data_IF_237638330260
#
_entry.id   IF_237638330260
#
_cell.length_a   1.000
_cell.length_b   1.000
_cell.length_c   1.000
_cell.angle_alpha   90.00
_cell.angle_beta   90.00
_cell.angle_gamma   90.00
#
_symmetry.space_group_name_H-M   'P 1'
#
loop_
_entity.id
_entity.type
_entity.pdbx_description
1 polymer ?
#
# COMPACT_ATOMS: atom_id res chain seq x y z
N UNK A 1 -4.91 12.76 -3.29
CA UNK A 1 -5.06 13.82 -4.38
C UNK A 1 -5.95 13.44 -5.73
N UNK A 2 -4.60 12.43 -6.42
CA UNK A 2 -5.83 12.63 -7.73
C UNK A 2 -7.14 11.57 -7.88
N UNK A 3 -7.38 11.29 -7.12
CA UNK A 3 -8.83 10.55 -7.17
C UNK A 3 -9.69 11.69 -6.60
N UNK A 4 -8.83 12.45 -5.38
CA UNK A 4 -9.88 13.51 -4.85
C UNK A 4 -10.49 14.74 -6.09
N UNK A 5 -9.29 14.70 -6.85
CA UNK A 5 -9.93 16.13 -7.89
C UNK A 5 -10.43 15.47 -9.16
N UNK A 6 -10.94 13.73 -9.07
CA UNK A 6 -11.58 13.40 -9.76
C UNK A 6 -10.76 12.53 -11.09
N UNK A 7 -9.43 12.42 -10.95
CA UNK A 7 -8.36 12.11 -12.05
C UNK A 7 -8.07 10.48 -11.79
N UNK A 8 -7.36 9.79 -12.86
CA UNK A 8 -6.84 8.95 -12.65
C UNK A 8 -5.31 8.72 -11.62
N UNK A 9 -5.51 8.08 -11.02
CA UNK A 9 -4.19 7.51 -9.96
C UNK A 9 -2.79 7.38 -11.17
N UNK A 10 -2.94 7.25 -12.45
CA UNK A 10 -2.21 6.86 -13.04
C UNK A 10 -1.79 8.24 -13.79
N UNK A 11 -2.37 8.83 -13.69
CA UNK A 11 -2.85 10.21 -14.60
C UNK A 11 -1.09 10.81 -15.39
N UNK A 12 -1.12 10.72 -16.68
CA UNK A 12 0.10 11.37 -17.19
C UNK A 12 -0.01 13.13 -17.81
N UNK A 13 -0.90 13.82 -17.30
CA UNK A 13 -1.03 14.56 -17.95
C UNK A 13 -1.11 15.77 -17.04
N UNK A 14 -0.61 16.33 -17.09
CA UNK A 14 0.69 17.67 -16.71
C UNK A 14 -0.75 18.70 -15.54
N UNK A 15 -1.77 19.22 -16.21
CA UNK A 15 -2.39 19.70 -15.55
C UNK A 15 -3.42 19.18 -14.63
N UNK A 16 -3.52 17.99 -14.57
CA UNK A 16 -4.13 16.77 -13.84
C UNK A 16 -3.35 16.04 -12.34
N UNK A 17 -1.88 16.68 -12.64
CA UNK A 17 -0.64 16.22 -11.72
C UNK A 17 -0.72 17.51 -10.99
N UNK A 18 -0.89 18.64 -11.78
CA UNK A 18 -0.89 20.10 -10.92
C UNK A 18 -2.11 20.34 -10.64
N UNK A 19 -3.36 19.88 -10.56
CA UNK A 19 -4.69 19.75 -9.64
C UNK A 19 -4.07 19.00 -8.37
N UNK A 20 -3.63 17.77 -8.01
CA UNK A 20 -2.94 16.82 -7.35
C UNK A 20 -2.27 17.78 -6.58
N UNK A 21 -1.61 18.42 -6.85
CA UNK A 21 -0.58 19.23 -5.94
C UNK A 21 -1.03 20.26 -5.29
N UNK A 22 -1.98 21.12 -6.03
CA UNK A 22 -2.86 22.39 -5.19
C UNK A 22 -3.98 21.39 -3.90
N UNK A 23 -4.18 20.33 -4.48
CA UNK A 23 -4.73 19.58 -2.95
C UNK A 23 -4.40 19.54 -2.22
N UNK A 24 -2.89 19.11 -2.24
CA UNK A 24 -1.83 18.78 -1.56
C UNK A 24 -1.33 19.58 -0.49
N UNK A 25 -1.06 21.03 -1.41
CA UNK A 25 -1.04 22.30 -0.75
C UNK A 25 -2.01 22.80 0.06
N UNK A 26 -3.55 22.55 0.03
CA UNK A 26 -4.47 23.33 0.67
C UNK A 26 -5.00 22.28 1.85
N UNK A 27 -3.90 20.76 1.89
CA UNK A 27 -4.41 20.10 3.41
C UNK A 27 -3.25 20.30 3.57
N UNK A 28 -2.06 20.86 3.39
CA UNK A 28 -1.16 21.29 4.05
C UNK A 28 -1.63 22.43 4.79
N UNK A 29 -2.28 23.34 4.62
CA UNK A 29 -2.74 24.49 5.24
C UNK A 29 -3.85 24.46 6.12
N UNK A 30 -4.56 23.41 5.99
CA UNK A 30 -5.41 22.91 7.23
C UNK A 30 -5.46 21.94 7.93
N UNK A 31 -4.33 21.20 7.57
CA UNK A 31 -3.94 20.04 8.49
C UNK A 31 -2.62 19.62 9.16
N UNK A 32 -1.56 20.25 8.69
CA UNK A 32 -0.22 20.18 9.32
C UNK A 32 0.40 18.70 8.89
N UNK A 33 0.15 17.84 7.98
CA UNK A 33 0.26 16.77 7.68
C UNK A 33 1.87 16.34 8.04
N UNK A 34 1.96 15.22 8.45
CA UNK A 34 3.31 14.89 8.39
C UNK A 34 3.61 13.59 7.58
N UNK A 35 4.94 13.58 6.77
CA UNK A 35 5.47 12.84 5.55
C UNK A 35 6.11 11.73 6.14
N UNK A 36 5.95 10.62 6.58
CA UNK A 36 6.76 9.81 7.12
C UNK A 36 6.56 8.23 6.63
N UNK A 37 6.98 7.37 6.62
CA UNK A 37 7.21 5.76 6.30
C UNK A 37 6.91 4.89 7.61
N UNK A 38 7.72 4.36 7.67
CA UNK A 38 8.00 3.34 8.87
C UNK A 38 7.49 4.26 10.36
N UNK A 39 7.31 5.65 10.73
CA UNK A 39 7.30 6.34 11.61
C UNK A 39 5.66 6.56 12.16
N UNK A 40 5.16 6.47 11.27
CA UNK A 40 3.57 6.45 11.12
C UNK A 40 2.71 5.04 11.90
N UNK A 41 3.73 3.92 12.26
CA UNK A 41 3.39 2.67 12.78
C UNK A 41 3.12 3.49 14.49
N UNK A 42 4.35 4.22 14.98
CA UNK A 42 4.56 4.47 16.43
C UNK A 42 3.63 5.76 16.78
N UNK A 43 3.43 6.38 15.74
CA UNK A 43 2.78 7.81 15.88
C UNK A 43 0.94 7.25 15.33
N UNK A 44 0.90 6.73 15.42
CA UNK A 44 -0.84 5.93 15.47
C UNK A 44 -1.22 5.13 16.39
N UNK A 45 -0.09 4.21 17.11
CA UNK A 45 -0.22 3.11 18.01
C UNK A 45 -0.11 3.92 19.63
N UNK A 46 0.76 4.85 19.39
CA UNK A 46 0.73 5.91 20.71
C UNK A 46 -0.16 6.67 20.82
N UNK A 47 -1.36 6.89 19.63
CA UNK A 47 -2.49 8.05 19.31
C UNK A 47 -1.86 9.52 19.19
N UNK A 48 -0.10 9.62 19.12
CA UNK A 48 -0.08 10.64 18.77
C UNK A 48 -0.62 11.66 17.67
N UNK A 49 -0.71 10.35 16.53
CA UNK A 49 -1.98 11.11 15.53
C UNK A 49 -2.99 10.36 15.13
N UNK A 50 -3.80 10.61 14.94
CA UNK A 50 -5.03 10.14 14.58
C UNK A 50 -5.56 9.65 13.46
N UNK A 51 -5.18 10.34 12.25
CA UNK A 51 -5.67 9.76 10.86
C UNK A 51 -4.08 9.17 9.88
N UNK A 52 -3.87 8.68 9.64
CA UNK A 52 -2.88 8.40 8.45
C UNK A 52 -3.45 7.50 6.77
N UNK A 53 -2.23 7.63 6.47
CA UNK A 53 -2.80 6.60 5.02
C UNK A 53 -1.57 5.90 5.54
N UNK A 54 -1.79 3.81 5.51
CA UNK A 54 -0.75 3.05 5.88
C UNK A 54 -0.81 2.10 4.87
N UNK A 55 -0.08 1.19 4.49
CA UNK A 55 -0.09 0.12 4.01
C UNK A 55 -1.51 -0.92 4.62
N UNK A 56 -2.26 -1.68 4.11
CA UNK A 56 -2.63 -3.33 4.96
C UNK A 56 -2.32 -3.44 5.72
N UNK A 57 -1.29 -3.89 5.86
CA UNK A 57 -0.05 -4.77 6.77
C UNK A 57 0.14 -3.80 7.89
N UNK A 58 0.65 -2.53 7.30
CA UNK A 58 0.92 -2.10 8.66
C UNK A 58 -0.26 -1.37 9.41
N UNK A 59 -1.40 -1.60 8.94
CA UNK A 59 -2.70 -1.22 9.35
C UNK A 59 -2.95 -2.62 10.42
N UNK A 60 -3.12 -3.74 9.66
CA UNK A 60 -3.14 -4.88 10.89
C UNK A 60 -2.08 -4.77 12.03
N UNK A 61 -1.15 -4.31 12.11
CA UNK A 61 -0.41 -4.31 12.70
C UNK A 61 -0.64 -3.08 14.10
N UNK A 62 -1.07 -1.71 13.65
CA UNK A 62 -1.69 -0.72 14.41
C UNK A 62 -2.83 -1.23 14.95
N UNK A 63 -3.52 -1.90 14.32
CA UNK A 63 -4.97 -2.59 14.95
C UNK A 63 -4.76 -3.35 16.16
N UNK A 64 -4.00 -4.38 16.29
CA UNK A 64 -3.27 -5.46 17.35
C UNK A 64 -2.63 -4.97 18.25
N UNK A 65 -2.03 -3.77 18.13
CA UNK A 65 -1.01 -2.77 19.38
C UNK A 65 -1.81 -1.67 19.69
N UNK A 66 -3.19 -1.34 19.05
CA UNK A 66 -4.32 -0.02 19.62
C UNK A 66 -5.74 -0.23 19.19
N UNK A 67 -6.33 -1.25 19.95
CA UNK A 67 -7.61 -1.86 19.66
C UNK A 67 -8.39 -0.78 18.91
N UNK A 68 -8.34 0.93 19.42
CA UNK A 68 -8.85 1.86 19.23
C UNK A 68 -8.74 2.16 17.84
N UNK A 69 -7.88 2.44 17.09
CA UNK A 69 -7.88 2.28 15.97
C UNK A 69 -8.88 1.30 14.99
N UNK A 70 -9.16 2.03 13.82
CA UNK A 70 -9.85 1.72 12.59
C UNK A 70 -9.10 1.57 11.40
N UNK A 71 -9.34 0.45 10.35
CA UNK A 71 -9.09 0.22 8.86
C UNK A 71 -9.68 0.96 7.96
N UNK A 72 -9.65 1.53 6.98
CA UNK A 72 -10.63 1.87 6.05
C UNK A 72 -9.96 2.31 4.73
N UNK A 73 -10.86 1.38 3.64
CA UNK A 73 -10.61 1.90 2.20
C UNK A 73 -11.71 2.46 1.93
N UNK A 74 -11.24 3.96 1.15
CA UNK A 74 -12.20 4.97 1.24
C UNK A 74 -13.16 4.38 0.03
N UNK A 75 -14.26 5.02 -0.56
CA UNK A 75 -15.60 4.85 -0.89
C UNK A 75 -15.03 4.96 -2.50
N UNK A 76 -14.28 6.08 -2.33
CA UNK A 76 -13.14 6.80 -3.92
C UNK A 76 -12.53 5.56 -4.38
N UNK A 77 -12.15 4.53 -3.54
CA UNK A 77 -11.24 3.86 -3.93
C UNK A 77 -9.52 3.63 -3.48
N UNK A 78 -8.70 3.20 -3.89
CA UNK A 78 -7.52 3.08 -3.56
C UNK A 78 -6.57 2.76 -4.55
N UNK A 79 -4.87 2.55 -4.03
CA UNK A 79 -4.19 1.71 -4.81
C UNK A 79 -4.47 0.25 -4.69
N UNK A 80 -4.08 -0.65 -5.89
CA UNK A 80 -3.94 -2.03 -4.97
C UNK A 80 -2.21 -2.77 -5.44
N UNK A 81 -1.62 -3.81 -4.95
CA UNK A 81 -0.24 -3.44 -5.68
C UNK A 81 -0.02 -5.36 -5.36
N UNK A 82 0.88 -5.41 -6.37
CA UNK A 82 1.03 -7.21 -5.89
C UNK A 82 2.72 -7.15 -5.94
N UNK A 83 3.92 -7.55 -4.90
CA UNK A 83 4.48 -7.33 -4.69
C UNK A 83 5.10 -8.75 -5.56
N UNK A 84 6.31 -8.75 -6.32
CA UNK A 84 6.56 -10.01 -6.90
C UNK A 84 8.30 -10.32 -6.56
N UNK A 85 8.60 -11.28 -6.89
CA UNK A 85 10.06 -12.00 -6.40
C UNK A 85 10.60 -12.48 -7.71
N UNK A 86 12.16 -11.90 -8.31
CA UNK A 86 12.57 -11.80 -9.26
C UNK A 86 14.06 -12.24 -9.14
N UNK A 87 14.18 -13.03 -10.46
CA UNK A 87 15.92 -12.96 -10.59
C UNK A 87 16.15 -12.15 -11.66
N UNK A 88 17.27 -11.78 -11.22
CA UNK A 88 18.14 -11.39 -12.37
C UNK A 88 18.75 -11.94 -13.18
N UNK A 89 18.92 -11.66 -14.51
CA UNK A 89 19.44 -12.09 -15.62
C UNK A 89 20.70 -13.01 -15.55
N UNK A 90 21.80 -12.33 -14.56
CA UNK A 90 22.79 -12.80 -14.70
C UNK A 90 23.17 -13.17 -13.46
N UNK A 91 21.67 -13.49 -12.79
CA UNK A 91 21.95 -14.26 -11.16
C UNK A 91 23.10 -14.80 -10.60
N UNK A 92 24.30 -14.93 -10.03
CA UNK A 92 25.23 -16.02 -9.72
C UNK A 92 24.91 -17.09 -9.28
N UNK A 93 23.86 -16.91 -8.68
CA UNK A 93 23.39 -18.70 -8.29
C UNK A 93 21.43 -18.78 -8.48
N UNK A 94 21.33 -19.04 -10.15
CA UNK A 94 19.62 -18.92 -10.14
C UNK A 94 19.22 -20.20 -9.49
N UNK A 95 19.55 -21.20 -9.47
CA UNK A 95 18.90 -22.11 -8.67
C UNK A 95 18.76 -22.64 -7.52
N UNK A 96 19.87 -21.53 -6.62
CA UNK A 96 19.37 -21.68 -5.41
C UNK A 96 18.28 -20.25 -4.96
N UNK A 97 18.34 -19.47 -5.92
CA UNK A 97 17.02 -18.51 -6.12
C UNK A 97 15.63 -19.19 -6.42
N UNK A 98 15.36 -19.79 -6.93
CA UNK A 98 14.38 -20.90 -7.78
C UNK A 98 14.12 -21.84 -6.19
N UNK A 99 14.84 -22.31 -5.98
CA UNK A 99 15.33 -23.01 -4.42
C UNK A 99 14.10 -22.39 -3.27
N UNK A 100 14.60 -21.09 -3.32
CA UNK A 100 14.32 -20.18 -2.26
C UNK A 100 12.39 -19.41 -2.44
N UNK A 101 12.18 -19.01 -3.93
CA UNK A 101 11.25 -19.14 -3.89
C UNK A 101 10.17 -19.86 -4.23
N UNK A 102 10.50 -21.10 -4.36
CA UNK A 102 10.15 -22.12 -4.30
C UNK A 102 9.40 -22.53 -2.94
N UNK A 103 10.51 -22.63 -1.71
CA UNK A 103 10.57 -22.83 -0.21
C UNK A 103 8.88 -21.40 -0.10
N UNK A 104 9.45 -20.01 -0.25
CA UNK A 104 8.47 -19.18 -0.14
C UNK A 104 6.99 -19.54 -0.59
N UNK A 105 6.71 -20.40 -1.90
CA UNK A 105 5.44 -21.04 -2.22
C UNK A 105 5.13 -21.86 -1.15
N UNK A 106 5.32 -22.65 -0.81
CA UNK A 106 5.19 -23.88 0.07
C UNK A 106 4.11 -23.22 0.78
N UNK A 107 3.15 -23.56 1.00
CA UNK A 107 1.24 -23.34 1.65
C UNK A 107 2.10 -22.98 2.78
N UNK A 108 2.88 -23.50 3.72
CA UNK A 108 2.82 -23.60 5.32
C UNK A 108 3.84 -22.27 5.98
N UNK A 109 4.70 -22.60 4.46
CA UNK A 109 6.10 -20.96 4.28
C UNK A 109 4.63 -19.82 4.10
N UNK A 110 4.52 -19.84 3.60
CA UNK A 110 3.40 -18.87 2.92
C UNK A 110 2.39 -18.37 3.94
N UNK A 111 1.73 -19.34 4.30
CA UNK A 111 0.91 -18.70 5.75
C UNK A 111 1.88 -18.67 6.79
N UNK A 112 3.10 -18.53 7.51
CA UNK A 112 4.02 -18.07 8.24
C UNK A 112 4.26 -16.71 7.94
N UNK A 113 4.28 -16.97 6.87
CA UNK A 113 4.23 -14.68 6.39
C UNK A 113 3.28 -14.15 6.57
N UNK A 114 2.17 -14.49 6.14
CA UNK A 114 0.68 -14.34 6.09
C UNK A 114 0.67 -13.63 7.73
N UNK A 115 0.82 -14.56 8.69
CA UNK A 115 0.90 -14.51 10.11
C UNK A 115 1.44 -13.22 10.61
N UNK A 116 2.73 -13.44 10.28
CA UNK A 116 3.83 -12.60 10.48
C UNK A 116 3.84 -10.95 10.07
N UNK A 117 3.36 -11.06 8.99
CA UNK A 117 3.86 -9.75 8.22
C UNK A 117 2.45 -8.90 7.88
N UNK A 118 1.10 -9.49 8.06
CA UNK A 118 0.01 -8.98 7.98
C UNK A 118 -1.35 -8.87 6.55
N UNK A 119 0.07 -9.39 5.45
CA UNK A 119 -0.56 -9.06 4.25
C UNK A 119 -1.59 -10.18 3.99
N UNK A 120 -2.41 -9.77 3.20
CA UNK A 120 -2.88 -10.99 2.65
C UNK A 120 -1.95 -11.49 1.11
N UNK A 121 -2.49 -12.76 0.99
CA UNK A 121 -1.25 -14.02 0.19
C UNK A 121 -2.30 -14.28 -1.14
N UNK A 122 -1.62 -14.14 -2.57
CA UNK A 122 -2.09 -14.49 -3.30
C UNK A 122 -2.00 -16.50 -3.51
N UNK A 123 -0.93 -17.13 -2.97
CA UNK A 123 -1.35 -18.51 -2.54
C UNK A 123 -2.35 -18.96 -2.06
N UNK A 124 -3.62 -19.67 -2.74
CA UNK A 124 -4.58 -20.46 -2.54
C UNK A 124 -4.40 -21.67 -1.73
N UNK A 125 -3.34 -22.36 -1.58
CA UNK A 125 -3.53 -22.98 -0.48
C UNK A 125 -3.18 -23.11 1.03
N UNK A 126 -1.63 -21.69 0.89
CA UNK A 126 -2.36 -21.06 2.18
C UNK A 126 -3.11 -20.44 2.49
N UNK A 127 -3.81 -19.74 2.28
CA UNK A 127 -4.88 -19.20 1.82
C UNK A 127 -5.76 -20.44 2.78
N UNK A 128 -6.26 -21.11 2.30
CA UNK A 128 -7.21 -22.75 2.78
C UNK A 128 -6.52 -23.04 4.59
N UNK A 129 -5.32 -22.79 4.74
CA UNK A 129 -4.64 -23.16 6.17
C UNK A 129 -5.16 -21.80 7.05
N UNK A 130 -5.20 -20.56 6.69
CA UNK A 130 -5.33 -19.06 7.40
C UNK A 130 -6.92 -19.96 8.17
N UNK A 131 -6.60 -18.98 9.36
CA UNK A 131 -8.18 -19.32 10.49
C UNK A 131 -8.97 -18.12 9.59
N UNK A 132 -10.11 -18.31 10.43
CA UNK A 132 -11.43 -17.71 9.88
C UNK A 132 -11.14 -16.52 10.58
N UNK A 133 -10.84 -15.87 11.22
CA UNK A 133 -10.31 -14.30 12.13
C UNK A 133 -9.50 -13.39 10.70
N UNK A 134 -8.50 -14.43 10.26
CA UNK A 134 -7.57 -13.66 9.01
C UNK A 134 -8.57 -13.84 7.65
N UNK A 135 -8.75 -14.55 7.80
CA UNK A 135 -9.68 -15.02 6.61
C UNK A 135 -10.95 -13.83 5.85
N UNK A 136 -11.59 -13.76 7.17
CA UNK A 136 -12.33 -12.66 7.55
C UNK A 136 -12.07 -11.05 7.60
N UNK A 137 -10.92 -10.51 7.82
CA UNK A 137 -10.47 -9.49 8.32
C UNK A 137 -10.47 -8.64 6.78
N UNK A 138 -11.49 -7.79 6.59
CA UNK A 138 -11.41 -6.68 5.92
C UNK A 138 -10.00 -5.68 5.33
N UNK A 139 -9.63 -5.77 6.41
CA UNK A 139 -8.07 -4.64 5.84
C UNK A 139 -7.10 -5.65 4.95
N UNK A 140 -7.06 -7.34 5.40
CA UNK A 140 -6.04 -8.38 4.40
C UNK A 140 -7.03 -9.07 3.30
N UNK A 141 -8.39 -9.03 3.19
CA UNK A 141 -9.39 -9.84 2.68
C UNK A 141 -10.45 -8.99 2.15
N UNK A 142 -10.33 -7.89 1.30
CA UNK A 142 -11.21 -6.64 1.22
C UNK A 142 -12.78 -7.34 0.30
N UNK A 143 -13.66 -6.92 0.09
CA UNK A 143 -14.42 -7.77 -0.90
C UNK A 143 -14.20 -7.58 -1.91
N UNK A 144 -15.17 -8.47 -3.11
CA UNK A 144 -14.85 -7.48 -4.55
C UNK A 144 -15.24 -6.03 -4.81
N UNK A 145 -16.58 -5.55 -4.45
CA UNK A 145 -17.03 -4.81 -4.62
C UNK A 145 -15.71 -3.36 -4.40
N UNK A 146 -15.28 -3.64 -3.34
CA UNK A 146 -13.89 -2.72 -3.18
C UNK A 146 -12.81 -2.58 -3.54
N UNK A 147 -12.20 -4.23 -3.94
CA UNK A 147 -11.52 -4.41 -4.88
C UNK A 147 -11.48 -3.78 -6.40
N UNK A 148 -12.84 -4.08 -6.67
CA UNK A 148 -12.88 -3.08 -8.22
C UNK A 148 -12.60 -1.79 -8.05
N UNK A 149 -13.07 -1.19 -7.18
CA UNK A 149 -12.37 0.71 -7.34
C UNK A 149 -11.20 0.87 -7.00
N UNK A 150 -10.49 -0.64 -6.29
CA UNK A 150 -8.50 -0.10 -6.18
C UNK A 150 -8.00 -0.79 -7.58
N UNK A 151 -7.06 0.76 -7.66
CA UNK A 151 -6.48 0.71 -9.18
C UNK A 151 -5.21 0.28 -8.80
N UNK A 152 -4.39 -0.71 -9.62
CA UNK A 152 -2.85 -1.01 -9.93
C UNK A 152 -2.25 0.31 -10.21
N UNK A 153 -1.13 0.57 -9.94
CA UNK A 153 0.15 1.91 -10.40
C UNK A 153 0.31 0.84 -11.93
N UNK A 154 0.30 1.89 -13.07
CA UNK A 154 1.52 1.62 -14.23
C UNK A 154 2.56 2.22 -14.12
N UNK A 155 3.36 1.62 -15.01
CA UNK A 155 4.70 1.88 -15.19
C UNK A 155 4.86 3.27 -15.92
N UNK A 156 4.97 4.72 -15.54
CA UNK A 156 4.83 5.69 -15.64
C UNK A 156 6.17 5.90 -16.97
N UNK A 157 6.35 6.72 -17.71
CA UNK A 157 7.54 7.30 -18.44
C UNK A 157 8.27 8.21 -17.79
N UNK A 158 9.60 8.59 -18.44
CA UNK A 158 10.06 9.30 -17.26
C UNK A 158 9.85 10.83 -16.92
N UNK A 159 9.33 11.50 -18.11
CA UNK A 159 8.89 12.63 -18.26
C UNK A 159 7.80 13.14 -16.85
N UNK A 160 6.82 12.26 -17.18
CA UNK A 160 6.02 12.34 -16.21
C UNK A 160 5.95 11.61 -14.68
N UNK A 161 7.18 10.84 -14.72
CA UNK A 161 7.32 10.64 -13.33
C UNK A 161 8.44 12.08 -12.72
N UNK A 162 9.34 12.90 -13.21
CA UNK A 162 9.82 13.76 -13.34
C UNK A 162 8.90 14.54 -12.67
N UNK A 163 7.24 15.28 -13.28
CA UNK A 163 6.54 16.15 -13.09
C UNK A 163 5.45 15.43 -11.46
N UNK A 164 5.74 14.65 -11.60
CA UNK A 164 5.26 14.01 -9.86
C UNK A 164 5.72 14.64 -8.79
N UNK A 165 7.63 14.01 -9.02
CA UNK A 165 8.61 14.15 -8.46
C UNK A 165 8.87 15.68 -7.70
N UNK A 166 8.53 16.20 -9.38
CA UNK A 166 8.79 18.21 -8.77
C UNK A 166 7.66 18.52 -7.94
N UNK A 167 6.24 17.81 -8.20
CA UNK A 167 5.23 18.61 -7.62
C UNK A 167 4.91 17.87 -6.14
N UNK A 168 5.53 17.17 -5.69
CA UNK A 168 5.45 16.54 -4.46
C UNK A 168 6.95 17.17 -3.71
N UNK A 169 7.97 17.19 -4.46
CA UNK A 169 8.82 18.49 -3.60
C UNK A 169 8.69 19.76 -3.67
N UNK A 170 7.54 19.92 -3.89
CA UNK A 170 6.89 21.42 -3.30
C UNK A 170 6.01 21.53 -2.72
N UNK A 171 4.95 20.44 -2.76
CA UNK A 171 4.30 20.07 -1.51
C UNK A 171 5.19 19.99 0.09
N UNK A 172 6.26 19.54 -0.38
CA UNK A 172 7.38 19.17 1.24
C UNK A 172 7.89 19.93 1.39
N UNK A 173 8.32 21.39 0.42
CA UNK A 173 8.95 22.52 0.90
C UNK A 173 8.25 23.56 1.13
N UNK A 174 7.14 23.57 1.85
CA UNK A 174 5.84 24.38 2.22
C UNK A 174 5.66 24.10 3.39
#
# INVERSE_FOLDING_TARGET
ALIKAGYSINSDVPSEIDAAKDELLEQRKLTNPVYVVDEVKDNMITGEKMLAAVWSGDAIYIMNENPDMKYVIPEEGSNKWVDALCIPKDAPNKAGAEAFINFLCDPENAKENVDYIGYSTPNTAAYDLLDDETKNNPAAYPSDSILDKCVLFTNLNQETLKLYESAFTEVLSQ
#
